data_IF_429578186660
#
_entry.id   IF_429578186660
#
_cell.length_a   1.000
_cell.length_b   1.000
_cell.length_c   1.000
_cell.angle_alpha   90.00
_cell.angle_beta   90.00
_cell.angle_gamma   90.00
#
_symmetry.space_group_name_H-M   'P 1'
#
loop_
_entity.id
_entity.type
_entity.pdbx_description
1 polymer ?
#
# COMPACT_ATOMS: atom_id res chain seq x y z
N UNK A 1 -15.30 -11.17 8.26
CA UNK A 1 -14.99 -10.39 6.66
C UNK A 1 -14.05 -9.73 6.75
N UNK A 2 -13.19 -9.49 5.90
CA UNK A 2 -12.27 -8.46 5.09
C UNK A 2 -12.70 -7.20 5.12
N UNK A 3 -12.17 -6.56 5.89
CA UNK A 3 -12.50 -4.72 5.86
C UNK A 3 -12.39 -4.16 4.40
N UNK A 4 -12.71 -3.62 3.72
CA UNK A 4 -12.09 -2.64 2.49
C UNK A 4 -11.35 -1.60 2.76
N UNK A 5 -12.18 -0.89 4.01
CA UNK A 5 -11.73 0.52 3.95
C UNK A 5 -12.06 0.44 5.67
N UNK A 6 -11.28 0.83 6.62
CA UNK A 6 -11.77 1.26 7.92
C UNK A 6 -11.01 2.27 8.29
N UNK A 7 -11.57 3.32 9.09
CA UNK A 7 -11.58 4.65 9.26
C UNK A 7 -11.67 5.22 10.88
N UNK A 8 -10.81 5.70 11.62
CA UNK A 8 -11.01 5.99 13.29
C UNK A 8 -11.19 7.80 12.67
N UNK A 9 -11.83 8.14 13.54
CA UNK A 9 -12.13 9.78 13.76
C UNK A 9 -12.28 10.12 15.33
N UNK A 10 -10.97 10.77 15.81
CA UNK A 10 -11.20 11.66 17.14
C UNK A 10 -11.21 12.87 17.15
N UNK A 11 -11.58 13.71 18.29
CA UNK A 11 -11.99 15.47 18.44
C UNK A 11 -12.95 15.46 17.41
N UNK A 12 -14.45 15.13 17.73
CA UNK A 12 -15.17 15.58 16.88
C UNK A 12 -15.70 17.05 17.72
N UNK A 13 -15.84 17.76 16.27
CA UNK A 13 -15.92 19.42 16.29
C UNK A 13 -16.84 20.21 17.06
N UNK A 14 -17.69 19.26 16.86
CA UNK A 14 -18.89 19.68 18.11
C UNK A 14 -19.93 18.64 18.56
N UNK A 15 -20.59 18.70 19.29
CA UNK A 15 -21.43 17.47 19.71
C UNK A 15 -22.67 17.33 19.17
N UNK A 16 -22.59 16.06 19.18
CA UNK A 16 -23.65 15.33 17.90
C UNK A 16 -24.85 14.88 18.85
N UNK A 17 -25.89 15.85 19.03
CA UNK A 17 -26.96 15.58 19.41
C UNK A 17 -27.60 14.47 19.21
N UNK A 18 -27.66 13.74 17.78
CA UNK A 18 -28.46 12.63 17.90
C UNK A 18 -27.45 11.90 16.61
N UNK A 19 -26.96 10.85 17.27
CA UNK A 19 -25.78 9.57 15.93
C UNK A 19 -26.88 9.23 14.90
N UNK A 20 -28.13 9.13 15.01
CA UNK A 20 -29.05 8.20 14.28
C UNK A 20 -29.10 9.44 13.00
N UNK A 21 -29.44 10.47 13.58
CA UNK A 21 -29.61 11.58 12.65
C UNK A 21 -27.90 11.81 11.50
N UNK A 22 -27.41 12.27 12.50
CA UNK A 22 -26.02 12.21 11.60
C UNK A 22 -25.68 10.80 10.92
N UNK A 23 -25.94 9.44 11.11
CA UNK A 23 -25.74 8.95 10.32
C UNK A 23 -26.51 8.94 8.67
N UNK A 24 -27.98 9.04 9.41
CA UNK A 24 -28.90 9.33 8.27
C UNK A 24 -28.56 10.48 6.77
N UNK A 25 -27.78 11.74 7.91
CA UNK A 25 -27.38 13.19 6.97
C UNK A 25 -25.99 12.20 6.18
N UNK A 26 -25.44 11.48 6.89
CA UNK A 26 -24.24 10.80 6.03
C UNK A 26 -24.65 9.84 4.88
N UNK A 27 -25.49 8.92 5.20
CA UNK A 27 -26.03 7.89 4.05
C UNK A 27 -26.85 9.02 3.26
N UNK A 28 -27.39 10.68 3.29
CA UNK A 28 -28.36 11.08 2.31
C UNK A 28 -27.00 11.58 1.33
N UNK A 29 -25.85 12.32 1.75
CA UNK A 29 -24.63 12.70 1.17
C UNK A 29 -24.34 11.67 0.53
N UNK A 30 -23.55 10.36 0.92
CA UNK A 30 -23.61 9.37 0.18
C UNK A 30 -24.34 8.99 -0.99
N UNK A 31 -26.15 8.85 -1.03
CA UNK A 31 -26.68 8.88 -1.93
C UNK A 31 -26.76 10.30 -3.48
N UNK A 32 -27.05 11.25 -2.52
CA UNK A 32 -26.90 12.22 -3.68
C UNK A 32 -25.55 12.73 -4.45
N UNK A 33 -24.52 12.08 -3.89
CA UNK A 33 -23.09 12.05 -4.88
C UNK A 33 -23.07 10.68 -5.60
N UNK A 34 -24.02 9.74 -5.56
CA UNK A 34 -24.21 8.74 -6.76
C UNK A 34 -23.07 7.63 -6.21
N UNK A 35 -23.27 7.55 -4.73
CA UNK A 35 -22.19 6.08 -4.04
C UNK A 35 -23.39 5.08 -3.47
N UNK A 36 -24.53 5.30 -3.74
CA UNK A 36 -25.59 4.67 -3.21
C UNK A 36 -26.79 4.67 -4.29
N UNK A 37 -27.14 3.44 -5.01
CA UNK A 37 -28.26 3.41 -5.65
C UNK A 37 -29.55 3.22 -5.42
N UNK A 38 -29.55 2.07 -3.97
CA UNK A 38 -30.69 1.58 -2.95
C UNK A 38 -30.28 1.48 -1.61
N UNK A 39 -30.54 1.96 -0.62
CA UNK A 39 -30.79 1.95 0.53
C UNK A 39 -31.56 0.73 0.88
N UNK A 40 -30.46 -0.68 1.15
CA UNK A 40 -31.57 -1.62 1.70
C UNK A 40 -31.72 -2.08 3.60
N UNK A 41 -30.94 -0.88 4.41
CA UNK A 41 -31.47 -1.19 5.59
C UNK A 41 -31.46 0.21 6.11
N UNK A 42 -32.18 0.66 6.70
CA UNK A 42 -32.11 2.21 7.36
C UNK A 42 -31.47 2.17 8.83
N UNK A 43 -30.75 3.76 8.57
CA UNK A 43 -30.12 3.27 9.76
C UNK A 43 -30.94 3.20 11.07
N UNK A 44 -31.72 3.74 11.31
CA UNK A 44 -32.76 3.82 12.15
C UNK A 44 -32.69 2.26 12.81
N UNK A 45 -33.27 1.26 12.12
CA UNK A 45 -33.89 -0.02 12.08
C UNK A 45 -32.28 -0.77 12.68
N UNK A 46 -31.00 -0.62 12.77
CA UNK A 46 -29.73 -1.32 12.27
C UNK A 46 -29.03 -0.45 13.81
N UNK A 47 -29.65 0.39 14.72
CA UNK A 47 -29.12 0.76 16.22
C UNK A 47 -28.82 0.01 16.84
N UNK A 48 -27.57 0.07 17.46
CA UNK A 48 -27.62 -1.46 18.72
C UNK A 48 -27.01 -0.49 19.78
N UNK A 49 -27.05 -0.97 21.36
CA UNK A 49 -26.21 0.07 22.14
C UNK A 49 -25.79 -0.91 23.24
N UNK A 50 -24.29 -0.70 23.61
CA UNK A 50 -23.79 -1.98 24.65
C UNK A 50 -22.70 -0.88 25.25
N UNK A 51 -22.74 -1.27 26.48
CA UNK A 51 -21.79 -1.04 27.75
C UNK A 51 -20.74 -1.59 27.67
N UNK A 52 -19.80 -0.73 27.68
CA UNK A 52 -18.15 -0.87 27.48
C UNK A 52 -17.73 -1.33 28.82
N UNK A 53 -16.92 -2.74 28.63
CA UNK A 53 -16.54 -3.16 30.12
C UNK A 53 -15.97 -2.37 30.79
N UNK A 54 -14.60 -1.42 30.56
CA UNK A 54 -13.67 -0.94 31.81
C UNK A 54 -13.81 0.53 31.85
N UNK A 55 -14.48 1.38 30.87
CA UNK A 55 -14.42 2.42 30.93
C UNK A 55 -15.76 3.49 31.39
N UNK A 56 -17.01 2.58 31.42
CA UNK A 56 -18.04 3.52 32.33
C UNK A 56 -18.85 4.85 30.83
N UNK A 57 -18.27 3.98 29.70
CA UNK A 57 -18.85 4.37 28.00
C UNK A 57 -19.30 3.38 28.21
N UNK A 58 -20.11 3.83 26.52
CA UNK A 58 -21.39 3.04 25.21
C UNK A 58 -20.71 2.99 24.40
N UNK A 59 -20.87 1.75 23.52
CA UNK A 59 -20.70 1.61 22.01
C UNK A 59 -22.34 2.19 21.47
N UNK A 60 -21.91 2.90 20.14
CA UNK A 60 -23.51 2.70 19.47
C UNK A 60 -22.94 2.30 18.11
N UNK A 61 -23.85 1.26 18.00
CA UNK A 61 -23.55 0.84 16.52
C UNK A 61 -24.74 0.65 15.57
N UNK A 62 -24.09 1.33 14.21
CA UNK A 62 -24.93 1.51 12.81
C UNK A 62 -23.99 0.50 11.92
N UNK A 63 -25.21 -0.45 11.10
CA UNK A 63 -24.85 -1.17 10.20
C UNK A 63 -25.91 -1.09 8.79
N UNK A 64 -25.32 0.10 8.27
CA UNK A 64 -25.79 0.02 6.39
C UNK A 64 -25.68 -0.32 5.75
N UNK A 65 -26.66 -1.44 5.19
CA UNK A 65 -26.29 -2.26 4.14
C UNK A 65 -27.04 -1.40 2.71
N UNK A 66 -26.39 -1.63 1.57
CA UNK A 66 -27.11 -1.02 0.25
C UNK A 66 -26.37 -1.15 -0.95
N UNK A 67 -26.94 -1.07 -1.89
CA UNK A 67 -26.25 -1.12 -3.30
C UNK A 67 -26.54 -0.76 -4.01
N UNK A 68 -25.32 -0.75 -5.26
CA UNK A 68 -24.42 -0.17 -6.10
C UNK A 68 -24.90 -0.58 -7.49
N UNK A 69 -25.11 0.07 -8.45
CA UNK A 69 -25.39 -0.37 -9.69
C UNK A 69 -23.99 0.32 -10.27
N UNK A 70 -23.13 -0.74 -10.70
CA UNK A 70 -22.01 -0.34 -11.85
C UNK A 70 -21.77 -1.46 -12.88
N UNK A 71 -21.64 -0.77 -14.40
CA UNK A 71 -21.61 -1.12 -15.32
C UNK A 71 -23.26 -2.05 -15.25
N UNK A 72 -23.90 -2.05 -15.12
CA UNK A 72 -25.15 -3.03 -14.85
C UNK A 72 -25.18 -3.94 -13.74
N UNK A 73 -23.92 -4.31 -13.11
CA UNK A 73 -23.86 -5.29 -12.36
C UNK A 73 -23.75 -4.66 -11.09
N UNK A 74 -25.21 -5.38 -9.83
CA UNK A 74 -25.38 -4.63 -8.51
C UNK A 74 -24.46 -5.51 -7.85
N UNK A 75 -23.68 -4.38 -6.64
CA UNK A 75 -22.81 -5.15 -5.86
C UNK A 75 -23.47 -4.68 -4.31
N UNK A 76 -23.98 -5.37 -3.29
CA UNK A 76 -23.76 -5.44 -1.74
C UNK A 76 -22.69 -4.78 -1.12
N UNK A 77 -22.93 -3.32 -0.36
CA UNK A 77 -22.06 -3.25 0.40
C UNK A 77 -22.38 -2.92 2.06
N UNK A 78 -21.69 -2.66 2.63
CA UNK A 78 -21.51 -2.82 4.41
C UNK A 78 -20.98 -1.42 4.83
N UNK A 79 -21.78 -0.46 5.30
CA UNK A 79 -21.26 0.23 6.75
C UNK A 79 -21.40 0.46 7.31
N UNK A 80 -20.52 0.05 8.93
CA UNK A 80 -20.57 0.09 9.97
C UNK A 80 -19.65 1.69 10.40
N UNK A 81 -21.16 1.91 11.25
CA UNK A 81 -20.27 3.08 12.37
C UNK A 81 -20.70 3.28 13.16
N UNK A 82 -19.44 2.98 14.37
CA UNK A 82 -19.83 2.62 15.45
C UNK A 82 -18.67 4.01 16.41
N UNK A 83 -20.07 4.58 17.39
CA UNK A 83 -19.91 5.59 18.14
C UNK A 83 -19.18 4.59 19.46
N UNK A 84 -17.64 5.43 19.65
CA UNK A 84 -17.35 5.04 21.15
C UNK A 84 -17.62 6.07 21.88
N UNK A 85 -18.42 6.35 23.02
CA UNK A 85 -17.98 7.47 24.30
C UNK A 85 -17.28 7.11 25.21
N UNK A 86 -16.16 7.67 25.11
CA UNK A 86 -15.23 7.62 26.15
C UNK A 86 -15.19 8.66 27.26
N UNK A 87 -14.63 8.58 27.92
CA UNK A 87 -13.81 9.99 28.86
C UNK A 87 -13.08 10.44 29.11
N UNK A 88 -12.44 10.04 27.95
CA UNK A 88 -11.61 10.94 26.65
C UNK A 88 -12.04 11.06 25.62
N UNK A 89 -13.82 11.26 25.44
CA UNK A 89 -14.12 11.96 24.39
C UNK A 89 -14.55 11.11 23.37
N UNK A 90 -15.51 11.60 22.40
CA UNK A 90 -15.90 10.81 21.46
C UNK A 90 -14.77 9.97 20.25
N UNK A 91 -15.38 8.61 20.03
CA UNK A 91 -14.39 8.47 18.63
C UNK A 91 -15.73 8.03 17.80
N UNK A 92 -15.28 8.39 16.63
CA UNK A 92 -15.97 7.16 15.58
C UNK A 92 -15.34 6.40 14.81
N UNK A 93 -15.43 5.05 14.34
CA UNK A 93 -14.84 3.94 13.80
C UNK A 93 -15.87 3.44 12.52
N UNK A 94 -15.20 3.75 11.27
CA UNK A 94 -16.09 3.42 10.20
C UNK A 94 -15.25 2.28 9.16
N UNK A 95 -16.45 0.91 9.47
CA UNK A 95 -16.04 0.08 8.56
C UNK A 95 -16.81 -0.43 7.20
N UNK A 96 -16.23 -0.25 6.37
CA UNK A 96 -16.80 -0.41 4.94
C UNK A 96 -15.81 -2.02 4.08
N UNK A 97 -17.36 -2.88 3.67
CA UNK A 97 -17.10 -4.22 3.34
C UNK A 97 -17.57 -3.98 2.53
N UNK A 98 -17.48 -5.20 1.57
CA UNK A 98 -18.46 -5.45 0.36
C UNK A 98 -17.95 -7.40 0.09
N UNK A 99 -18.81 -8.38 0.04
CA UNK A 99 -18.29 -9.74 -0.41
C UNK A 99 -18.74 -10.07 -1.86
N UNK A 100 -19.10 -8.87 -2.48
CA UNK A 100 -19.84 -8.95 -3.94
C UNK A 100 -18.86 -8.05 -5.03
N UNK A 101 -18.24 -7.50 -4.60
CA UNK A 101 -17.47 -6.69 -5.13
C UNK A 101 -15.91 -7.12 -5.18
N UNK A 102 -14.89 -6.37 -6.11
CA UNK A 102 -13.97 -6.74 -6.86
C UNK A 102 -13.55 -5.66 -7.58
N UNK A 103 -11.99 -5.39 -6.58
CA UNK A 103 -10.53 -4.78 -6.33
C UNK A 103 -10.54 -4.80 -8.07
N UNK A 104 -10.43 -3.38 -8.74
CA UNK A 104 -9.30 -3.51 -9.97
C UNK A 104 -8.37 -2.10 -9.76
N UNK A 105 -7.66 -2.41 -10.95
CA UNK A 105 -7.10 -1.38 -10.95
C UNK A 105 -7.59 0.03 -11.46
N UNK A 106 -8.44 -0.24 -11.95
CA UNK A 106 -9.24 0.72 -12.95
C UNK A 106 -10.92 1.44 -11.80
N UNK A 107 -10.65 1.20 -10.99
CA UNK A 107 -11.74 1.06 -9.62
C UNK A 107 -11.90 2.50 -9.58
N UNK A 108 -12.98 3.32 -10.61
CA UNK A 108 -12.93 4.17 -10.20
C UNK A 108 -13.92 4.49 -8.99
N UNK A 109 -14.59 3.44 -8.90
CA UNK A 109 -15.98 3.84 -7.70
C UNK A 109 -15.40 3.54 -6.64
N UNK A 110 -14.73 2.79 -5.95
CA UNK A 110 -14.11 2.75 -4.86
C UNK A 110 -13.01 3.97 -4.58
N UNK A 111 -12.59 4.86 -5.65
CA UNK A 111 -11.83 5.64 -5.32
C UNK A 111 -12.72 7.00 -4.71
N UNK A 112 -13.48 7.24 -5.57
CA UNK A 112 -15.04 7.86 -5.52
C UNK A 112 -15.58 7.90 -4.44
N UNK A 113 -15.61 6.89 -3.90
CA UNK A 113 -16.50 6.53 -2.61
C UNK A 113 -15.52 6.88 -1.42
N UNK A 114 -14.36 6.55 -1.79
CA UNK A 114 -13.17 7.07 -0.61
C UNK A 114 -13.10 8.61 -0.23
N UNK A 115 -13.01 9.38 -1.46
CA UNK A 115 -12.93 10.60 -1.19
C UNK A 115 -14.10 11.38 -1.14
N UNK A 116 -15.63 10.80 -1.25
CA UNK A 116 -17.06 11.52 -0.50
C UNK A 116 -17.00 10.63 0.96
N UNK A 117 -16.42 9.40 1.48
CA UNK A 117 -16.37 9.72 2.97
C UNK A 117 -15.65 10.28 3.92
N UNK A 118 -14.60 10.77 3.15
CA UNK A 118 -13.88 11.66 3.73
C UNK A 118 -13.65 13.00 3.65
N UNK A 119 -14.84 13.39 2.33
CA UNK A 119 -15.44 14.69 2.90
C UNK A 119 -16.71 15.04 3.87
N UNK A 120 -17.53 13.37 3.79
CA UNK A 120 -18.37 13.95 4.58
C UNK A 120 -18.05 14.12 5.75
N UNK A 121 -17.02 13.45 6.09
CA UNK A 121 -16.56 13.05 7.90
C UNK A 121 -15.69 14.33 8.20
N UNK A 122 -14.48 14.14 7.70
CA UNK A 122 -13.28 14.59 7.57
C UNK A 122 -13.77 16.16 8.27
N UNK A 123 -14.40 17.29 7.69
CA UNK A 123 -14.97 18.45 8.30
C UNK A 123 -15.19 18.11 9.90
N UNK A 124 -15.93 17.33 10.22
CA UNK A 124 -16.28 17.22 11.01
C UNK A 124 -15.59 16.64 12.66
N UNK A 125 -14.70 15.82 12.23
CA UNK A 125 -13.41 15.70 13.40
C UNK A 125 -12.03 16.16 13.14
N UNK A 126 -11.48 16.78 14.04
CA UNK A 126 -10.54 17.13 14.19
C UNK A 126 -8.83 16.03 13.66
N UNK A 127 -9.10 14.99 14.22
CA UNK A 127 -8.32 13.77 14.12
C UNK A 127 -9.14 13.12 12.77
N UNK A 128 -8.63 12.20 11.47
CA UNK A 128 -9.28 11.36 10.93
C UNK A 128 -8.01 10.63 9.75
N UNK A 129 -8.13 9.30 10.06
CA UNK A 129 -7.06 8.33 10.18
C UNK A 129 -7.89 7.16 9.36
N UNK A 130 -7.23 6.91 8.00
CA UNK A 130 -7.17 5.53 6.97
C UNK A 130 -6.79 4.76 7.78
N UNK A 131 -7.07 3.43 8.22
CA UNK A 131 -5.88 2.22 9.07
C UNK A 131 -6.22 0.95 8.43
N UNK A 132 -7.02 0.64 7.41
CA UNK A 132 -7.61 -0.38 6.36
C UNK A 132 -7.50 0.78 5.16
N UNK A 133 -6.83 -0.44 3.97
CA UNK A 133 -7.23 0.65 2.76
C UNK A 133 -6.87 0.00 1.62
N UNK A 134 -7.95 -1.35 1.25
CA UNK A 134 -7.94 -2.66 0.86
C UNK A 134 -7.39 -2.35 -0.75
N UNK A 135 -7.54 -1.00 -1.49
CA UNK A 135 -7.10 -0.40 -2.58
C UNK A 135 -5.54 -0.63 -2.86
N UNK A 136 -5.08 0.03 -1.91
CA UNK A 136 -3.53 0.58 -1.87
C UNK A 136 -2.95 -0.93 -2.04
N UNK A 137 -3.42 -1.72 -0.86
CA UNK A 137 -3.07 -2.96 -0.75
C UNK A 137 -3.01 -3.89 -1.87
N UNK A 138 -3.82 -3.43 -2.37
CA UNK A 138 -4.01 -4.65 -3.34
C UNK A 138 -2.80 -4.32 -4.50
N UNK A 139 -2.89 -2.78 -5.18
CA UNK A 139 -2.20 -2.42 -6.29
C UNK A 139 -0.57 -2.68 -5.08
N UNK A 140 0.16 -2.49 -4.08
CA UNK A 140 1.30 -2.94 -3.36
C UNK A 140 1.39 -4.22 -3.47
N UNK A 141 0.92 -5.33 -3.61
CA UNK A 141 0.09 -6.88 -3.88
C UNK A 141 0.59 -7.04 -5.00
N UNK A 142 0.27 -6.19 -5.62
CA UNK A 142 0.59 -6.94 -7.37
C UNK A 142 1.63 -6.05 -7.64
N UNK A 143 2.68 -5.11 -7.24
CA UNK A 143 4.22 -4.54 -7.52
C UNK A 143 5.19 -5.65 -6.76
N UNK A 144 5.29 -6.49 -5.81
CA UNK A 144 5.64 -7.49 -5.49
C UNK A 144 6.40 -8.30 -6.39
N UNK A 145 5.65 -9.16 -7.56
CA UNK A 145 6.16 -9.90 -8.01
C UNK A 145 7.25 -9.81 -9.22
N UNK A 146 7.19 -8.03 -9.48
CA UNK A 146 7.69 -7.16 -10.22
C UNK A 146 9.01 -6.61 -9.37
N UNK A 147 8.82 -6.17 -8.56
CA UNK A 147 10.23 -5.91 -7.67
C UNK A 147 11.34 -7.31 -7.31
N UNK A 148 10.89 -8.62 -7.05
CA UNK A 148 11.08 -9.72 -6.88
C UNK A 148 12.14 -10.23 -8.13
N UNK A 149 11.75 -10.05 -9.40
CA UNK A 149 12.07 -10.19 -10.43
C UNK A 149 13.32 -9.06 -11.16
N UNK A 150 12.84 -7.70 -10.77
CA UNK A 150 14.13 -6.65 -10.67
C UNK A 150 15.29 -7.16 -9.84
N UNK A 151 15.02 -7.37 -8.51
CA UNK A 151 16.10 -7.97 -7.45
C UNK A 151 16.82 -9.34 -7.65
N UNK A 152 16.20 -10.25 -8.38
CA UNK A 152 16.87 -11.14 -8.77
C UNK A 152 17.79 -11.02 -10.42
N UNK A 153 17.01 -9.63 -10.95
CA UNK A 153 18.02 -9.19 -12.27
C UNK A 153 19.49 -8.87 -11.81
N UNK A 154 19.03 -7.85 -10.60
CA UNK A 154 20.18 -7.10 -9.89
C UNK A 154 21.09 -7.80 -9.72
N UNK A 155 20.76 -8.93 -8.78
CA UNK A 155 21.61 -9.62 -8.41
C UNK A 155 22.25 -10.51 -8.99
N UNK A 156 22.13 -10.75 -9.85
CA UNK A 156 22.68 -11.48 -11.30
C UNK A 156 23.85 -10.35 -12.30
N UNK A 157 23.00 -9.25 -12.16
CA UNK A 157 24.02 -8.06 -12.96
C UNK A 157 25.34 -6.98 -11.87
N UNK A 158 24.99 -7.43 -10.47
CA UNK A 158 25.84 -7.09 -9.85
C UNK A 158 26.96 -7.93 -9.46
N UNK A 159 26.51 -9.12 -9.04
CA UNK A 159 27.53 -10.34 -8.92
C UNK A 159 28.70 -10.51 -10.53
N UNK A 160 27.82 -10.13 -11.03
CA UNK A 160 28.88 -10.69 -12.29
C UNK A 160 30.02 -9.32 -13.21
N UNK A 161 29.37 -8.59 -12.50
CA UNK A 161 30.29 -7.38 -12.94
C UNK A 161 31.40 -7.37 -11.57
N UNK A 162 30.75 -7.78 -10.63
CA UNK A 162 31.64 -7.12 -8.81
C UNK A 162 32.99 -8.69 -9.21
N UNK A 163 32.36 -9.58 -9.83
CA UNK A 163 33.16 -11.12 -9.70
C UNK A 163 34.37 -10.58 -10.56
N UNK A 164 33.96 -9.69 -11.55
CA UNK A 164 34.93 -9.77 -12.76
C UNK A 164 36.35 -8.66 -12.58
N UNK A 165 35.31 -8.06 -11.78
CA UNK A 165 36.17 -6.37 -11.22
C UNK A 165 37.14 -7.04 -10.19
N UNK A 166 36.34 -7.27 -8.89
CA UNK A 166 37.12 -7.47 -7.86
C UNK A 166 37.56 -9.10 -6.99
N UNK A 167 36.80 -9.88 -7.93
CA UNK A 167 37.13 -11.46 -7.51
C UNK A 167 35.90 -11.71 -6.89
N UNK A 168 35.54 -13.64 -6.85
CA UNK A 168 34.57 -13.76 -5.64
C UNK A 168 34.68 -13.63 -4.07
N UNK A 169 34.87 -12.43 -4.16
CA UNK A 169 34.93 -12.17 -2.45
C UNK A 169 34.43 -10.67 -2.28
N UNK A 170 34.12 -10.00 -3.45
CA UNK A 170 33.48 -8.63 -3.34
C UNK A 170 32.61 -8.63 -2.44
N UNK A 171 31.64 -9.09 -1.65
CA UNK A 171 30.91 -9.02 -1.37
C UNK A 171 31.23 -8.73 0.31
N UNK A 172 32.53 -9.39 0.77
CA UNK A 172 33.13 -9.73 2.11
C UNK A 172 33.75 -8.37 2.66
N UNK A 173 33.88 -7.01 1.75
CA UNK A 173 34.77 -6.02 1.37
C UNK A 173 33.64 -4.93 2.77
N UNK A 174 33.23 -5.60 3.81
CA UNK A 174 33.20 -4.56 4.88
C UNK A 174 33.36 -5.24 6.28
N UNK A 175 33.80 -6.49 6.60
CA UNK A 175 34.17 -6.92 7.21
C UNK A 175 35.69 -7.83 7.39
N UNK A 176 36.42 -7.83 8.19
CA UNK A 176 38.33 -8.99 8.36
C UNK A 176 37.48 -9.86 8.40
N UNK A 177 37.52 -10.81 7.40
CA UNK A 177 37.32 -12.41 7.79
C UNK A 177 38.68 -12.94 8.15
N UNK A 178 39.13 -12.73 9.08
CA UNK A 178 40.97 -13.87 9.90
C UNK A 178 39.71 -15.12 10.40
N UNK A 179 39.69 -16.05 9.41
CA UNK A 179 39.93 -17.28 10.06
C UNK A 179 39.43 -18.50 8.11
N UNK A 180 40.82 -18.91 7.58
CA UNK A 180 41.21 -20.26 6.98
C UNK A 180 40.03 -21.22 7.65
N UNK A 181 38.77 -21.54 6.42
CA UNK A 181 37.98 -22.92 6.41
C UNK A 181 36.97 -22.95 5.95
N UNK A 182 37.25 -23.86 5.10
CA UNK A 182 35.91 -24.22 3.34
C UNK A 182 35.12 -23.61 3.63
N UNK A 183 35.02 -23.11 1.72
CA UNK A 183 33.80 -22.91 1.75
C UNK A 183 32.11 -22.74 2.42
N UNK A 184 31.56 -21.78 3.24
CA UNK A 184 30.10 -21.85 3.92
C UNK A 184 29.55 -21.25 3.01
N UNK A 185 28.24 -21.85 2.53
CA UNK A 185 27.44 -21.44 1.37
C UNK A 185 27.16 -19.63 2.02
N UNK A 186 27.35 -18.72 1.71
CA UNK A 186 27.30 -17.40 2.00
C UNK A 186 26.35 -16.59 1.24
N UNK A 187 24.95 -16.63 2.00
CA UNK A 187 24.06 -16.49 1.54
C UNK A 187 23.92 -14.78 1.28
N UNK A 188 24.80 -14.01 1.82
CA UNK A 188 25.14 -12.83 2.12
C UNK A 188 24.23 -12.18 0.41
N UNK A 189 24.54 -12.22 -0.82
CA UNK A 189 24.33 -12.03 -1.91
C UNK A 189 22.23 -12.28 -1.97
N UNK A 190 21.90 -13.54 -1.49
CA UNK A 190 20.92 -13.94 -1.90
C UNK A 190 19.73 -12.86 -0.83
N UNK A 191 19.87 -12.51 0.27
CA UNK A 191 19.40 -11.93 1.26
C UNK A 191 20.06 -10.04 0.54
N UNK A 192 20.44 -9.96 -0.24
CA UNK A 192 20.32 -8.23 -0.78
C UNK A 192 18.92 -8.13 -1.59
N UNK A 193 18.23 -7.05 -1.19
CA UNK A 193 16.93 -6.75 -1.69
C UNK A 193 17.79 -5.06 -2.28
N UNK A 194 16.48 -4.73 -3.49
CA UNK A 194 16.83 -3.66 -4.34
C UNK A 194 17.22 -2.46 -3.48
N UNK A 195 17.61 -2.52 -2.23
CA UNK A 195 17.64 -0.88 -1.72
C UNK A 195 19.35 -1.29 -1.43
N UNK A 196 19.71 -2.71 -1.26
CA UNK A 196 21.29 -3.12 -1.07
C UNK A 196 22.08 -2.80 -2.41
N UNK A 197 21.48 -3.40 -3.07
CA UNK A 197 22.14 -3.05 -4.94
C UNK A 197 22.29 -2.05 -5.22
N UNK A 198 20.89 -0.97 -4.80
CA UNK A 198 21.11 0.70 -4.72
C UNK A 198 22.68 1.23 -4.41
N UNK A 199 22.85 0.80 -3.17
CA UNK A 199 24.09 1.25 -2.30
C UNK A 199 25.49 1.04 -2.83
N UNK A 200 25.57 -0.37 -3.15
CA UNK A 200 26.44 -1.03 -4.14
C UNK A 200 26.87 -0.43 -5.55
N UNK A 201 25.60 -0.16 -6.26
CA UNK A 201 25.63 0.67 -7.21
C UNK A 201 26.10 2.13 -7.32
N UNK A 202 25.53 2.67 -6.42
CA UNK A 202 25.85 3.99 -5.93
C UNK A 202 27.03 4.18 -5.63
N UNK A 203 27.72 3.58 -4.61
CA UNK A 203 28.92 3.23 -4.32
C UNK A 203 30.54 3.23 -5.49
N UNK A 204 30.14 2.54 -6.36
CA UNK A 204 30.78 1.50 -7.36
C UNK A 204 30.39 2.06 -8.62
N UNK A 205 29.52 3.19 -9.00
CA UNK A 205 28.86 3.74 -9.80
C UNK A 205 30.42 4.46 -11.00
N UNK A 206 31.06 5.61 -10.41
CA UNK A 206 32.16 5.76 -11.38
C UNK A 206 33.03 4.91 -11.85
N UNK A 207 33.36 4.06 -10.59
CA UNK A 207 34.90 3.18 -10.64
C UNK A 207 34.39 2.08 -11.90
N UNK A 208 33.36 1.43 -12.03
CA UNK A 208 32.68 -0.19 -12.11
C UNK A 208 31.78 0.13 -12.79
N UNK A 209 30.58 0.50 -12.45
CA UNK A 209 29.34 0.16 -13.31
C UNK A 209 28.71 1.15 -14.19
N UNK A 210 29.10 2.76 -14.63
CA UNK A 210 29.22 3.45 -15.49
C UNK A 210 29.33 2.93 -16.51
N UNK A 211 30.21 2.17 -16.68
CA UNK A 211 30.93 1.69 -18.20
C UNK A 211 29.78 0.50 -18.86
N UNK A 212 29.29 0.16 -17.93
CA UNK A 212 28.26 -1.17 -18.15
C UNK A 212 26.98 -0.61 -19.04
N UNK A 213 26.50 0.52 -18.10
CA UNK A 213 25.52 1.15 -17.59
C UNK A 213 24.88 2.22 -18.40
N UNK A 214 23.94 2.64 -19.09
CA UNK A 214 23.42 3.84 -19.52
C UNK A 214 23.58 4.84 -18.30
N UNK A 215 23.73 6.15 -18.47
CA UNK A 215 23.94 7.09 -17.83
C UNK A 215 22.65 7.80 -16.76
N UNK A 216 21.50 7.32 -17.25
CA UNK A 216 20.07 7.51 -16.78
C UNK A 216 19.78 6.49 -16.29
N UNK A 217 20.87 5.20 -15.79
CA UNK A 217 20.19 3.92 -15.41
C UNK A 217 20.08 4.43 -13.52
N UNK A 218 21.34 4.92 -13.60
CA UNK A 218 21.14 5.46 -11.84
C UNK A 218 20.09 6.30 -11.07
N UNK A 219 19.57 7.20 -11.64
CA UNK A 219 18.47 7.94 -11.70
C UNK A 219 16.93 7.12 -11.62
N UNK A 220 17.09 6.17 -12.87
CA UNK A 220 15.68 5.37 -12.65
C UNK A 220 15.97 4.62 -11.50
N UNK A 221 16.86 3.60 -11.09
CA UNK A 221 17.78 2.79 -9.95
C UNK A 221 17.25 3.49 -8.73
N UNK A 222 17.51 4.95 -8.64
CA UNK A 222 17.02 5.67 -7.24
C UNK A 222 15.32 5.66 -7.06
N UNK A 223 14.76 5.73 -8.00
CA UNK A 223 13.86 5.82 -7.61
C UNK A 223 12.62 4.56 -7.99
N UNK A 224 13.46 3.58 -8.47
CA UNK A 224 13.44 2.04 -8.39
C UNK A 224 13.25 1.62 -6.57
N UNK A 225 14.15 2.01 -5.89
CA UNK A 225 14.61 1.92 -4.73
C UNK A 225 13.82 2.53 -3.90
N UNK A 226 13.45 3.61 -3.95
CA UNK A 226 12.00 4.69 -3.43
C UNK A 226 10.57 4.24 -3.49
N UNK A 227 10.54 3.65 -4.32
CA UNK A 227 9.29 3.00 -4.63
C UNK A 227 9.40 2.07 -4.08
N UNK A 228 10.54 0.67 -4.14
CA UNK A 228 10.36 -0.43 -3.29
C UNK A 228 9.82 -0.10 -1.88
N UNK A 229 10.72 0.65 -1.51
CA UNK A 229 10.75 1.40 -0.01
C UNK A 229 9.41 1.79 0.69
N UNK A 230 8.77 2.47 -0.48
CA UNK A 230 7.44 2.63 -0.25
C UNK A 230 6.45 1.99 -0.08
N UNK A 231 6.67 0.76 -0.57
CA UNK A 231 5.97 -0.20 -1.00
C UNK A 231 6.06 -1.22 0.58
N UNK A 232 7.28 -1.52 0.61
CA UNK A 232 7.83 -2.28 2.01
C UNK A 232 7.05 -1.85 2.98
N UNK A 233 6.96 -0.95 3.46
CA UNK A 233 6.32 0.38 4.73
C UNK A 233 4.54 0.34 4.17
N UNK A 234 4.11 -0.07 3.64
CA UNK A 234 2.70 0.16 3.23
C UNK A 234 2.05 1.43 3.12
N UNK A 235 3.12 1.93 2.10
CA UNK A 235 2.69 3.35 2.05
C UNK A 235 1.03 3.48 0.98
N UNK A 236 0.12 4.26 1.36
CA UNK A 236 -1.05 4.78 0.64
C UNK A 236 -0.54 4.98 -1.07
N UNK A 237 -0.56 3.84 -1.79
CA UNK A 237 -0.46 3.69 -3.26
C UNK A 237 -1.82 3.98 -3.96
N UNK A 238 -1.44 4.58 -4.84
CA UNK A 238 -2.53 5.07 -5.91
C UNK A 238 -2.18 4.72 -7.53
N UNK A 239 -3.31 4.92 -8.27
CA UNK A 239 -3.12 4.28 -9.39
C UNK A 239 -1.63 5.03 -10.24
N UNK A 240 -1.82 6.45 -9.84
CA UNK A 240 -0.44 7.19 -10.75
C UNK A 240 0.57 6.55 -10.50
N UNK A 241 1.44 6.05 -9.07
CA UNK A 241 2.25 5.54 -8.27
C UNK A 241 2.59 4.43 -9.21
N UNK A 242 1.40 3.11 -8.51
CA UNK A 242 1.50 1.70 -9.48
C UNK A 242 1.48 1.88 -10.64
N UNK A 243 1.60 2.42 -11.59
CA UNK A 243 1.67 2.69 -13.12
C UNK A 243 3.43 3.44 -13.16
N UNK A 244 3.35 4.47 -12.87
CA UNK A 244 4.72 5.01 -12.61
C UNK A 244 6.02 3.75 -12.41
N UNK A 245 5.21 3.23 -11.06
CA UNK A 245 6.38 2.04 -11.07
C UNK A 245 6.51 1.14 -11.88
N UNK A 246 5.69 0.38 -12.27
CA UNK A 246 5.41 -0.24 -13.78
C UNK A 246 6.70 -0.03 -14.70
N UNK A 247 6.45 1.16 -15.01
CA UNK A 247 6.92 1.45 -15.76
C UNK A 247 8.25 1.70 -15.91
N UNK A 248 8.75 2.35 -13.97
CA UNK A 248 9.79 2.49 -13.77
C UNK A 248 10.57 0.51 -14.00
N UNK A 249 10.07 -0.35 -13.08
CA UNK A 249 10.66 -1.57 -13.53
C UNK A 249 10.52 -2.25 -14.26
N UNK A 250 9.96 -1.91 -15.25
CA UNK A 250 9.97 -2.84 -16.89
C UNK A 250 11.24 -1.99 -17.36
N UNK A 251 11.52 -0.99 -17.37
CA UNK A 251 12.78 0.11 -17.52
C UNK A 251 14.19 -0.30 -17.40
N UNK A 252 13.92 -0.09 -16.01
CA UNK A 252 15.31 -1.08 -14.93
C UNK A 252 15.47 -2.49 -15.93
N UNK A 253 14.52 -3.72 -15.17
CA UNK A 253 14.71 -4.88 -15.66
C UNK A 253 15.28 -5.14 -17.14
N UNK A 254 14.82 -4.12 -18.08
CA UNK A 254 15.00 -4.31 -20.25
C UNK A 254 16.92 -4.11 -19.87
N UNK A 255 17.16 -2.77 -19.19
CA UNK A 255 18.44 -2.22 -19.40
C UNK A 255 19.39 -3.45 -18.98
N UNK A 256 19.16 -3.40 -17.66
CA UNK A 256 19.85 -4.98 -16.64
C UNK A 256 19.71 -5.87 -17.18
N UNK A 257 18.64 -6.65 -17.90
CA UNK A 257 18.53 -7.59 -18.82
C UNK A 257 19.77 -7.69 -20.08
N UNK A 258 19.78 -6.73 -20.64
CA UNK A 258 20.24 -6.19 -21.82
C UNK A 258 22.25 -6.69 -21.91
N UNK A 259 22.01 -5.87 -20.42
CA UNK A 259 23.83 -6.37 -19.69
C UNK A 259 24.13 -7.48 -19.72
N UNK A 260 23.51 -8.22 -19.38
CA UNK A 260 23.55 -9.97 -19.01
C UNK A 260 23.92 -10.24 -19.69
N UNK A 261 23.64 -10.54 -20.76
CA UNK A 261 23.64 -10.94 -22.08
C UNK A 261 25.05 -10.62 -22.47
N UNK A 262 25.36 -9.92 -22.63
CA UNK A 262 26.69 -8.90 -22.87
C UNK A 262 27.85 -9.28 -22.29
N UNK A 263 27.11 -9.97 -20.36
CA UNK A 263 28.23 -9.92 -19.38
C UNK A 263 28.12 -11.78 -20.04
N UNK A 264 27.54 -12.29 -20.32
CA UNK A 264 27.43 -13.96 -20.09
C UNK A 264 27.52 -14.53 -21.21
N UNK A 265 27.89 -13.59 -22.67
CA UNK A 265 28.35 -14.19 -23.77
C UNK A 265 29.84 -13.80 -23.32
N UNK A 266 30.25 -13.04 -22.83
CA UNK A 266 31.69 -12.61 -22.88
C UNK A 266 32.46 -13.77 -21.39
N UNK A 267 32.34 -14.06 -20.94
CA UNK A 267 32.67 -15.27 -19.35
C UNK A 267 32.48 -16.35 -20.49
#
# INVERSE_FOLDING_TARGET
MESLIRYVATECRYEIESYTQYVKDICSRLESRGMISYMLSEPSCTKKVAQLPDSGGRRISYEIMYSIAICGISYTWYIDMDFFERQTGTELRININSKTYLLGIEDGYMLKLQQVIEDCIGSDWGTFVRIVDAYSDMLNTLLYPDFHRVENSCRRLVSGIMTNVYGAMWWKNGESSSSGDFAVWDDTVFGMNIMDFEKIMTSEWEHTFSRYLPEDYMDNFHKLADGYRMVLHNHRSDKKFYMDMKKIIETINRETVTRLWDIEDKI
#
